data_IF_588011992355
#
_entry.id   IF_588011992355
#
_cell.length_a   1.000
_cell.length_b   1.000
_cell.length_c   1.000
_cell.angle_alpha   90.00
_cell.angle_beta   90.00
_cell.angle_gamma   90.00
#
_symmetry.space_group_name_H-M   'P 1'
#
loop_
_entity.id
_entity.type
_entity.pdbx_description
1 polymer ?
#
# COMPACT_ATOMS: atom_id res chain seq x y z
N UNK A 1 -4.26 -1.34 20.62
CA UNK A 1 -4.98 -2.07 19.58
C UNK A 1 -4.94 -1.43 18.47
N UNK A 2 -4.64 -2.09 17.58
CA UNK A 2 -4.61 -1.98 16.22
C UNK A 2 -5.85 -1.71 15.20
N UNK A 3 -6.13 -0.49 14.71
CA UNK A 3 -7.67 -0.74 13.13
C UNK A 3 -6.85 -0.71 12.10
N UNK A 4 -7.86 -0.98 11.73
CA UNK A 4 -7.48 -0.95 9.67
C UNK A 4 -8.73 0.32 8.83
N UNK A 5 -8.41 0.20 8.03
CA UNK A 5 -9.55 1.15 7.62
C UNK A 5 -9.11 0.93 5.93
N UNK A 6 -10.32 0.16 5.06
CA UNK A 6 -9.97 -0.19 3.64
C UNK A 6 -11.44 0.19 2.78
N UNK A 7 -10.90 -0.09 2.02
CA UNK A 7 -12.32 0.65 0.70
C UNK A 7 -11.48 -0.70 -0.64
N UNK A 8 -12.37 -1.53 -1.53
CA UNK A 8 -11.97 -2.33 -2.65
C UNK A 8 -11.90 -1.35 -3.44
N UNK A 9 -10.84 -1.58 -4.37
CA UNK A 9 -10.52 -0.87 -5.58
C UNK A 9 -10.13 0.86 -5.25
N UNK A 10 -9.59 1.12 -3.93
CA UNK A 10 -9.58 2.20 -3.44
C UNK A 10 -7.92 2.70 -4.51
N UNK A 11 -7.73 4.41 -5.02
CA UNK A 11 -6.32 4.86 -5.28
C UNK A 11 -6.41 5.53 -4.44
N UNK A 12 -5.28 6.24 -5.01
CA UNK A 12 -4.45 7.33 -3.94
C UNK A 12 -5.65 8.74 -4.33
N UNK A 13 -5.87 8.31 -6.07
CA UNK A 13 -6.80 9.79 -6.29
C UNK A 13 -8.50 10.07 -5.78
N UNK A 14 -8.34 8.65 -5.26
CA UNK A 14 -10.08 8.52 -4.45
C UNK A 14 -10.08 8.50 -3.04
N UNK A 15 -9.08 8.60 -2.31
CA UNK A 15 -8.83 8.48 -1.23
C UNK A 15 -9.48 9.09 0.02
N UNK A 16 -9.47 10.77 -0.68
CA UNK A 16 -10.04 11.70 0.42
C UNK A 16 -11.87 11.57 0.19
N UNK A 17 -12.58 11.19 -0.95
CA UNK A 17 -13.94 11.07 -1.20
C UNK A 17 -13.80 9.68 -0.74
N UNK A 18 -13.21 8.36 -0.04
CA UNK A 18 -13.50 7.43 -0.48
C UNK A 18 -14.42 7.28 1.39
N UNK A 19 -15.75 6.40 1.55
CA UNK A 19 -16.04 6.00 2.16
C UNK A 19 -15.68 4.48 3.15
N UNK A 20 -14.60 4.83 3.79
CA UNK A 20 -13.64 3.34 4.74
C UNK A 20 -14.60 2.69 5.18
N UNK A 21 -14.87 1.51 5.24
CA UNK A 21 -14.66 -0.03 6.28
C UNK A 21 -14.23 0.25 7.26
N UNK A 22 -14.27 0.41 8.46
CA UNK A 22 -13.79 0.49 9.27
C UNK A 22 -13.70 -1.46 9.98
N UNK A 23 -12.72 -1.45 10.94
CA UNK A 23 -13.08 -3.09 11.90
C UNK A 23 -14.21 -3.39 12.19
N UNK A 24 -15.20 -2.46 12.91
CA UNK A 24 -16.21 -2.91 12.92
C UNK A 24 -17.48 -2.75 12.05
N UNK A 25 -17.08 -2.64 11.01
CA UNK A 25 -17.54 -2.41 9.63
C UNK A 25 -18.34 -1.22 9.65
N UNK A 26 -18.20 -0.17 10.10
CA UNK A 26 -19.23 0.35 10.15
C UNK A 26 -18.20 1.62 9.60
N UNK A 27 -18.72 2.61 8.98
CA UNK A 27 -17.83 3.43 7.35
C UNK A 27 -17.37 4.76 7.63
N UNK A 28 -16.85 5.45 7.14
CA UNK A 28 -16.14 6.70 7.40
C UNK A 28 -15.27 7.25 6.73
N UNK A 29 -14.81 8.74 7.11
CA UNK A 29 -14.25 9.26 5.48
C UNK A 29 -12.66 9.13 6.29
N UNK A 30 -11.88 9.19 5.34
CA UNK A 30 -10.66 9.27 6.13
C UNK A 30 -10.17 10.22 7.61
N UNK A 31 -10.33 11.86 6.79
CA UNK A 31 -10.97 12.85 8.00
C UNK A 31 -11.56 12.59 9.10
N UNK A 32 -12.45 11.74 9.24
CA UNK A 32 -13.26 11.17 10.38
C UNK A 32 -11.98 10.60 11.06
N UNK A 33 -11.74 9.26 10.52
CA UNK A 33 -10.71 8.23 10.96
C UNK A 33 -9.51 9.21 11.65
N UNK A 34 -9.16 9.91 11.10
CA UNK A 34 -7.51 10.73 11.42
C UNK A 34 -8.14 11.38 12.80
N UNK A 35 -9.38 12.17 12.81
CA UNK A 35 -9.40 13.01 13.43
C UNK A 35 -10.29 12.41 15.06
N UNK A 36 -10.48 11.04 14.73
CA UNK A 36 -11.62 10.60 16.25
C UNK A 36 -10.44 9.75 16.98
N UNK A 37 -8.78 9.36 16.34
CA UNK A 37 -8.07 8.99 17.27
C UNK A 37 -6.36 9.53 17.25
N UNK A 38 -5.36 9.27 17.84
CA UNK A 38 -4.29 9.49 17.52
C UNK A 38 -3.33 8.43 17.35
N UNK A 39 -2.30 8.37 16.13
CA UNK A 39 -1.91 6.93 16.05
C UNK A 39 -0.43 7.10 16.74
N UNK A 40 0.21 6.45 16.82
CA UNK A 40 1.63 6.72 17.01
C UNK A 40 2.08 5.72 15.72
N UNK A 41 1.87 5.01 14.95
CA UNK A 41 1.97 4.48 13.64
C UNK A 41 1.09 4.27 12.74
N UNK A 42 1.44 4.71 11.05
CA UNK A 42 0.23 4.58 10.29
C UNK A 42 1.08 3.77 9.02
N UNK A 43 0.63 2.82 8.51
CA UNK A 43 1.04 2.29 7.37
C UNK A 43 -0.16 2.15 6.17
N UNK A 44 0.40 2.60 5.02
CA UNK A 44 -0.06 2.56 3.96
C UNK A 44 0.44 1.98 2.87
N UNK A 45 -0.61 1.20 1.65
CA UNK A 45 -0.10 0.06 0.65
C UNK A 45 -1.27 1.05 -0.44
N UNK A 46 -0.12 1.18 -1.60
CA UNK A 46 -0.51 1.93 -2.49
C UNK A 46 0.28 1.35 -3.75
N UNK A 47 -0.13 1.41 -5.05
CA UNK A 47 0.37 1.40 -6.29
C UNK A 47 -0.06 0.46 -7.26
N UNK A 48 -0.62 -0.57 -6.64
CA UNK A 48 -1.26 -1.67 -7.58
C UNK A 48 -2.32 -1.03 -8.89
N UNK A 49 -3.26 0.13 -7.83
CA UNK A 49 -4.50 0.69 -9.21
C UNK A 49 -3.68 1.84 -9.78
N UNK A 50 -2.83 2.58 -9.42
CA UNK A 50 -1.78 3.44 -9.57
C UNK A 50 -0.91 3.26 -11.11
N UNK A 51 -0.24 1.89 -11.35
CA UNK A 51 0.58 1.42 -12.28
C UNK A 51 -0.17 1.75 -13.84
N UNK A 52 -1.20 2.28 -14.08
CA UNK A 52 -1.26 2.99 -15.31
C UNK A 52 -1.44 4.86 -15.00
N UNK A 53 -1.09 5.10 -14.36
CA UNK A 53 -0.89 6.56 -14.18
C UNK A 53 0.89 6.67 -14.21
N UNK A 54 0.88 8.14 -14.41
CA UNK A 54 1.86 8.74 -14.99
C UNK A 54 2.66 8.88 -13.25
N UNK A 55 3.87 8.68 -13.23
CA UNK A 55 4.87 8.46 -12.53
C UNK A 55 4.58 10.13 -11.45
N UNK A 56 4.60 11.01 -12.30
CA UNK A 56 4.55 13.15 -11.37
C UNK A 56 2.79 12.53 -10.94
N UNK A 57 1.96 12.07 -11.10
CA UNK A 57 0.64 12.08 -11.13
C UNK A 57 0.61 11.17 -9.92
N UNK A 58 1.26 10.39 -9.97
CA UNK A 58 0.69 9.37 -8.63
C UNK A 58 1.61 9.93 -7.37
N UNK A 59 3.08 10.58 -8.11
CA UNK A 59 3.84 11.43 -6.79
C UNK A 59 3.05 12.30 -6.09
N UNK A 60 2.46 13.13 -6.99
CA UNK A 60 1.59 14.05 -6.23
C UNK A 60 0.51 13.97 -5.59
N UNK A 61 -0.27 12.84 -5.94
CA UNK A 61 -1.12 12.73 -5.22
C UNK A 61 -1.23 11.46 -3.89
N UNK A 62 -0.17 11.24 -3.85
CA UNK A 62 0.58 9.78 -2.50
C UNK A 62 0.94 10.70 -1.86
N UNK A 63 2.02 12.19 -2.13
CA UNK A 63 1.98 13.60 -1.25
C UNK A 63 1.09 14.02 -0.74
N UNK A 64 -0.01 14.43 -1.48
CA UNK A 64 -1.31 15.18 -1.16
C UNK A 64 -1.60 14.35 -0.04
N UNK A 65 -1.82 13.37 0.04
CA UNK A 65 -2.28 12.33 0.86
C UNK A 65 -1.66 12.35 2.28
N UNK A 66 0.11 12.22 2.24
CA UNK A 66 0.93 12.22 3.07
C UNK A 66 0.82 13.56 3.62
N UNK A 67 0.72 14.74 3.28
CA UNK A 67 0.59 16.21 3.92
C UNK A 67 -1.35 16.09 4.66
N UNK A 68 -1.58 15.68 3.62
CA UNK A 68 -3.63 15.45 4.93
C UNK A 68 -2.94 14.20 6.07
N UNK A 69 -2.68 13.34 6.32
CA UNK A 69 -2.14 12.35 7.00
C UNK A 69 -1.32 13.68 8.44
N UNK A 70 -0.42 13.97 7.92
CA UNK A 70 0.45 14.43 8.86
C UNK A 70 -0.06 15.78 9.44
N UNK A 71 -0.99 16.41 8.85
CA UNK A 71 -1.89 17.40 9.29
C UNK A 71 -2.58 17.14 10.79
N UNK A 72 -3.08 15.97 10.56
CA UNK A 72 -4.40 15.06 11.70
C UNK A 72 -3.12 14.53 12.81
N UNK A 73 -1.99 13.91 12.21
CA UNK A 73 -1.23 13.06 12.81
C UNK A 73 -0.05 12.94 12.73
N UNK A 74 0.56 14.53 13.56
CA UNK A 74 1.80 15.32 13.39
C UNK A 74 3.05 14.57 14.18
N UNK A 75 2.33 13.00 14.88
CA UNK A 75 3.69 12.51 15.58
C UNK A 75 3.42 11.03 15.34
N UNK A 76 2.83 10.96 14.30
CA UNK A 76 2.57 9.26 13.71
C UNK A 76 3.98 9.26 12.66
N UNK A 77 4.28 7.96 13.15
CA UNK A 77 5.54 7.40 12.06
C UNK A 77 4.93 6.76 10.96
N UNK A 78 4.98 7.51 9.55
CA UNK A 78 4.29 6.85 8.66
C UNK A 78 5.16 5.57 7.70
N UNK A 79 4.74 4.11 7.75
CA UNK A 79 5.17 3.48 6.77
C UNK A 79 4.68 3.60 5.65
N UNK A 80 5.75 3.48 4.29
CA UNK A 80 4.66 2.74 3.13
C UNK A 80 4.85 1.86 2.69
N UNK A 81 4.46 0.71 2.64
CA UNK A 81 4.83 -0.62 1.36
C UNK A 81 4.81 0.04 -0.02
N UNK A 82 5.85 -0.31 -0.58
CA UNK A 82 6.49 -0.89 -2.04
C UNK A 82 5.51 -1.78 -2.67
N UNK A 83 4.70 -1.69 -3.81
CA UNK A 83 3.96 -2.66 -4.53
C UNK A 83 4.25 -4.07 -4.40
N UNK A 84 4.20 -4.81 -4.23
CA UNK A 84 4.12 -6.47 -4.06
C UNK A 84 4.18 -6.51 -5.80
N UNK A 85 5.22 -7.91 -6.23
CA UNK A 85 5.44 -8.33 -7.41
C UNK A 85 4.13 -8.77 -7.72
N UNK A 86 3.83 -9.24 -8.92
CA UNK A 86 2.45 -9.57 -9.44
C UNK A 86 3.37 -11.12 -10.21
N UNK A 87 2.02 -12.05 -10.56
CA UNK A 87 2.56 -13.33 -11.65
C UNK A 87 1.68 -13.02 -12.93
N UNK A 88 2.58 -12.10 -13.79
CA UNK A 88 2.02 -11.81 -15.03
C UNK A 88 1.51 -13.14 -15.81
N UNK A 89 2.09 -14.25 -15.73
CA UNK A 89 0.78 -15.75 -16.36
C UNK A 89 0.12 -15.43 -15.94
N UNK A 90 -0.61 -15.23 -15.03
CA UNK A 90 -1.77 -15.72 -14.02
C UNK A 90 -2.98 -14.34 -14.35
N UNK A 91 -2.24 -13.07 -14.47
CA UNK A 91 -2.62 -12.03 -15.05
C UNK A 91 -3.72 -11.60 -15.80
N UNK A 92 -4.81 -11.17 -15.77
CA UNK A 92 -6.01 -11.70 -16.93
C UNK A 92 -6.66 -9.57 -17.23
N UNK A 93 -6.54 -9.30 -16.52
CA UNK A 93 -6.50 -7.51 -16.59
C UNK A 93 -5.92 -6.92 -15.97
N UNK A 94 -6.03 -5.37 -15.93
CA UNK A 94 -5.33 -5.12 -17.39
C UNK A 94 -3.78 -4.96 -17.59
N UNK A 95 -3.53 -4.57 -18.75
CA UNK A 95 -2.11 -4.77 -19.56
C UNK A 95 -0.82 -3.96 -18.26
N UNK A 96 -1.51 -2.98 -17.81
CA UNK A 96 -0.98 -2.07 -16.88
C UNK A 96 -0.43 -2.80 -15.76
N UNK A 97 -0.59 -4.10 -15.49
CA UNK A 97 -0.47 -4.62 -13.97
C UNK A 97 0.46 -5.40 -14.81
N UNK A 98 1.77 -5.37 -14.49
CA UNK A 98 2.84 -5.94 -14.72
C UNK A 98 4.26 -5.84 -13.92
N UNK A 99 5.42 -6.90 -13.86
CA UNK A 99 6.59 -6.25 -13.03
C UNK A 99 7.25 -4.84 -13.29
N UNK A 100 7.10 -4.63 -15.20
CA UNK A 100 7.51 -3.48 -15.35
C UNK A 100 7.67 -2.36 -14.53
N UNK A 101 6.00 -2.03 -14.98
CA UNK A 101 5.03 -1.24 -14.02
C UNK A 101 5.15 -0.97 -12.01
N UNK A 102 5.50 -2.05 -11.83
CA UNK A 102 5.50 -2.47 -10.25
C UNK A 102 6.90 -1.91 -10.20
N UNK A 103 8.09 -1.90 -11.16
CA UNK A 103 9.47 -1.08 -10.87
C UNK A 103 8.66 -0.01 -10.98
N UNK A 104 8.66 0.79 -11.67
CA UNK A 104 8.18 2.36 -11.77
C UNK A 104 7.55 2.82 -10.88
N UNK A 105 6.35 2.00 -10.39
CA UNK A 105 5.46 3.00 -9.35
C UNK A 105 6.63 2.54 -8.02
N UNK A 106 7.30 1.53 -7.66
CA UNK A 106 8.01 1.47 -6.18
C UNK A 106 9.09 2.59 -6.72
N UNK A 107 9.77 3.00 -7.74
CA UNK A 107 10.68 4.08 -7.50
C UNK A 107 9.87 5.16 -7.11
N UNK A 108 8.70 5.76 -7.92
CA UNK A 108 8.14 6.67 -7.03
C UNK A 108 7.77 6.55 -5.77
N UNK A 109 7.24 5.38 -5.15
CA UNK A 109 7.10 5.41 -3.81
C UNK A 109 8.41 5.78 -3.18
N UNK A 110 9.49 4.89 -3.44
CA UNK A 110 10.96 5.51 -2.50
C UNK A 110 10.96 6.68 -2.77
N UNK A 111 11.41 7.37 -3.55
CA UNK A 111 11.37 8.59 -4.08
C UNK A 111 10.65 9.42 -2.86
N UNK A 112 9.15 8.97 -3.25
CA UNK A 112 8.40 10.14 -1.83
C UNK A 112 8.71 9.29 -0.69
N UNK A 113 9.04 8.33 0.43
CA UNK A 113 9.52 7.78 1.22
C UNK A 113 10.97 9.03 1.67
N UNK A 114 11.64 8.98 0.75
CA UNK A 114 12.87 9.67 0.42
C UNK A 114 12.81 11.10 1.23
N UNK A 115 11.56 12.10 -0.24
CA UNK A 115 11.32 13.48 0.04
C UNK A 115 10.15 13.71 1.56
N UNK A 116 9.73 12.86 1.46
CA UNK A 116 8.71 13.06 2.92
C UNK A 116 9.34 12.71 4.28
N UNK A 117 10.37 11.50 4.21
CA UNK A 117 10.78 11.14 5.34
C UNK A 117 10.40 10.36 5.95
N UNK A 118 10.00 9.16 5.41
CA UNK A 118 9.16 8.07 5.88
C UNK A 118 9.53 7.25 5.74
N UNK A 119 9.22 5.87 6.41
CA UNK A 119 10.00 4.63 6.03
C UNK A 119 9.44 3.95 5.54
N UNK A 120 10.22 3.25 4.33
CA UNK A 120 9.64 1.85 3.30
C UNK A 120 9.99 0.79 3.89
N UNK A 121 8.57 -0.04 3.81
CA UNK A 121 8.54 -1.39 4.00
C UNK A 121 9.12 -2.04 2.84
N UNK A 122 9.77 -3.17 2.03
CA UNK A 122 10.14 -4.19 0.94
C UNK A 122 9.04 -5.18 0.89
N UNK A 123 7.86 -4.91 0.70
CA UNK A 123 7.39 -6.27 0.39
C UNK A 123 7.38 -6.64 -0.73
N UNK A 124 7.61 -5.94 -1.67
CA UNK A 124 8.39 -6.78 -3.31
C UNK A 124 9.09 -7.55 -2.91
N UNK A 125 10.55 -7.26 -2.55
CA UNK A 125 11.43 -7.98 -2.19
C UNK A 125 11.20 -8.87 -1.43
N UNK A 126 10.28 -9.06 -0.53
CA UNK A 126 9.79 -9.89 0.77
C UNK A 126 8.94 -11.54 -0.13
N UNK A 127 7.94 -11.24 -1.48
CA UNK A 127 7.56 -11.49 -2.25
C UNK A 127 7.63 -12.12 -3.06
N UNK A 128 8.42 -11.58 -3.70
CA UNK A 128 9.07 -12.07 -5.07
C UNK A 128 10.02 -13.04 -5.02
N UNK A 129 10.18 -14.11 -5.98
CA UNK A 129 10.67 -15.45 -6.30
C UNK A 129 11.97 -14.93 -6.63
N UNK A 130 12.96 -15.79 -7.66
CA UNK A 130 14.53 -15.65 -7.74
C UNK A 130 14.34 -14.81 -9.43
N UNK A 131 13.33 -14.57 -9.72
CA UNK A 131 13.03 -13.71 -11.13
C UNK A 131 12.27 -12.59 -10.80
N UNK A 132 11.77 -12.42 -9.70
CA UNK A 132 11.73 -10.74 -9.17
C UNK A 132 9.85 -11.00 -9.45
N UNK A 133 9.26 -12.02 -9.87
CA UNK A 133 7.70 -12.14 -10.00
C UNK A 133 7.11 -12.87 -8.41
N UNK A 134 5.77 -13.26 -8.30
CA UNK A 134 5.00 -13.24 -7.43
C UNK A 134 4.94 -14.82 -7.75
N UNK A 135 5.41 -15.54 -6.60
CA UNK A 135 5.22 -16.97 -6.69
C UNK A 135 3.84 -17.86 -7.16
N UNK A 136 3.50 -18.25 -7.66
CA UNK A 136 2.37 -19.03 -8.55
C UNK A 136 1.05 -19.36 -7.15
N UNK A 137 1.77 -19.81 -6.55
CA UNK A 137 0.96 -20.89 -5.50
C UNK A 137 0.50 -19.45 -3.84
N UNK A 138 1.39 -18.56 -4.33
CA UNK A 138 1.11 -17.14 -3.31
C UNK A 138 -0.31 -15.86 -4.35
N UNK A 139 -0.79 -16.90 -4.86
CA UNK A 139 -1.66 -15.84 -5.46
C UNK A 139 -2.83 -16.60 -6.38
N UNK A 140 -4.38 -16.17 -6.52
CA UNK A 140 -5.40 -17.10 -7.19
C UNK A 140 -5.25 -16.35 -8.69
N UNK A 141 -4.72 -15.20 -8.82
CA UNK A 141 -5.29 -14.39 -10.11
C UNK A 141 -3.90 -13.41 -10.44
N UNK A 142 -2.54 -13.79 -9.92
CA UNK A 142 -1.47 -13.20 -9.85
C UNK A 142 -1.48 -11.70 -9.59
N UNK A 143 -2.38 -11.37 -8.75
CA UNK A 143 -2.11 -10.08 -7.95
C UNK A 143 -2.64 -10.25 -6.58
N UNK A 144 -3.75 -11.00 -6.66
CA UNK A 144 -4.05 -11.08 -5.04
C UNK A 144 -4.02 -12.03 -4.43
N UNK A 145 -3.13 -11.82 -3.36
CA UNK A 145 -2.53 -13.27 -2.65
C UNK A 145 -3.50 -14.55 -2.32
N UNK A 146 -2.74 -15.51 -1.79
CA UNK A 146 -3.01 -16.66 -0.81
C UNK A 146 -2.92 -16.18 0.67
N UNK A 147 -3.77 -16.97 1.04
CA UNK A 147 -4.18 -16.42 2.64
C UNK A 147 -2.76 -16.61 3.47
N UNK A 148 -1.73 -17.73 2.75
CA UNK A 148 -0.54 -17.87 3.33
C UNK A 148 -0.02 -16.62 3.52
N UNK A 149 0.42 -16.02 2.45
CA UNK A 149 0.97 -14.65 2.20
C UNK A 149 0.79 -14.10 3.56
N UNK A 150 -0.32 -13.37 4.00
CA UNK A 150 -0.70 -12.78 4.66
C UNK A 150 -0.45 -13.29 6.13
N UNK A 151 -0.45 -14.28 6.45
CA UNK A 151 0.63 -14.68 7.78
C UNK A 151 1.77 -14.57 7.60
N UNK A 152 2.68 -14.19 6.46
CA UNK A 152 3.84 -14.24 6.26
C UNK A 152 4.59 -13.01 6.47
N UNK A 153 3.85 -12.28 5.75
CA UNK A 153 3.71 -10.58 6.14
C UNK A 153 3.49 -9.75 7.07
N UNK A 154 2.48 -10.38 8.21
CA UNK A 154 2.38 -10.35 9.65
C UNK A 154 3.23 -10.70 10.36
N UNK A 155 3.79 -11.85 10.19
CA UNK A 155 5.19 -12.75 11.00
C UNK A 155 6.24 -11.55 10.66
N UNK A 156 6.46 -10.97 9.43
CA UNK A 156 7.61 -10.49 9.14
C UNK A 156 7.54 -8.83 9.73
N UNK A 157 6.23 -8.18 9.67
CA UNK A 157 6.23 -7.21 10.46
C UNK A 157 6.06 -6.92 12.04
N UNK A 158 6.08 -8.25 12.45
CA UNK A 158 5.76 -8.64 14.15
C UNK A 158 7.46 -8.58 14.01
N UNK A 159 8.15 -9.21 13.55
CA UNK A 159 9.61 -9.87 13.65
C UNK A 159 10.59 -8.47 13.76
N UNK A 160 10.46 -7.93 12.99
CA UNK A 160 10.91 -5.80 12.39
C UNK A 160 10.34 -5.32 13.37
N UNK A 161 9.15 -5.30 14.47
CA UNK A 161 8.80 -4.48 16.00
C UNK A 161 8.29 -3.51 15.18
N UNK A 162 7.64 -4.03 14.17
CA UNK A 162 6.71 -2.78 13.68
C UNK A 162 4.96 -2.64 13.95
N UNK A 163 4.74 -4.20 14.40
CA UNK A 163 3.55 -4.31 14.78
C UNK A 163 3.63 -5.08 15.84
#
# INVERSE_FOLDING_TARGET
SCDFAYCNGVSVFGLSEADLTLRDGSRSSLIKVLSGKTYGKIFLIFGTNEMSAGSETFYNYYSALIDVIRKYQSAAVIYVHNTPPVNEALVKYPEAINNENVFRTNEVIAKLAYDKALKLIDLNGLLSDAEGSLPKDATWDGVHFQPSVYTSWSRFLRLAALI
#
